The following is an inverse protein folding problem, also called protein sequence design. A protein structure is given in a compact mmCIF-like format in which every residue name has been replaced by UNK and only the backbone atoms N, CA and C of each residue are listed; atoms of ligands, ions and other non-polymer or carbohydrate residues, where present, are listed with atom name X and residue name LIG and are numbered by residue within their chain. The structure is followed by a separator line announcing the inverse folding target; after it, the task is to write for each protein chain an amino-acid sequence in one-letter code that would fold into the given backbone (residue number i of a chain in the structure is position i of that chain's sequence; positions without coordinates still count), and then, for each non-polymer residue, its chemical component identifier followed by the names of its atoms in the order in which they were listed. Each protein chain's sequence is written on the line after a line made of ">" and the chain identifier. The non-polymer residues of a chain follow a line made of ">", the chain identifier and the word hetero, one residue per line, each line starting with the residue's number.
data_IF_410546580520
#
_entry.id   IF_410546580520
#
_cell.length_a   1.000
_cell.length_b   1.000
_cell.length_c   1.000
_cell.angle_alpha   90.00
_cell.angle_beta   90.00
_cell.angle_gamma   90.00
#
_symmetry.space_group_name_H-M   'P 1'
#
loop_
_entity.id
_entity.type
_entity.pdbx_description
1 polymer ?
#
# COMPACT_ATOMS: atom_id res chain seq x y z
N UNK A 1 0.96 12.38 -14.60
CA UNK A 1 1.35 11.21 -13.53
C UNK A 1 0.74 11.12 -12.49
N UNK A 2 0.10 12.44 -11.81
CA UNK A 2 -0.50 12.24 -10.19
C UNK A 2 -2.35 11.60 -10.91
N UNK A 3 -2.45 11.74 -12.15
CA UNK A 3 -3.97 10.52 -12.39
C UNK A 3 -3.36 9.06 -12.53
N UNK A 4 -2.23 8.80 -13.43
CA UNK A 4 -1.61 7.65 -13.01
C UNK A 4 -1.87 6.87 -11.86
N UNK A 5 -1.36 7.32 -10.81
CA UNK A 5 -1.00 6.52 -9.67
C UNK A 5 -2.39 6.79 -8.61
N UNK A 6 -3.25 7.99 -9.19
CA UNK A 6 -4.33 7.57 -8.60
C UNK A 6 -4.98 6.51 -8.70
N UNK A 7 -4.76 5.54 -10.67
CA UNK A 7 -5.46 5.06 -10.97
C UNK A 7 -5.03 3.68 -10.76
N UNK A 8 -3.72 3.26 -10.30
CA UNK A 8 -3.01 2.26 -10.22
C UNK A 8 -3.84 2.00 -8.55
N UNK A 9 -3.66 3.03 -7.67
CA UNK A 9 -3.87 2.67 -6.01
C UNK A 9 -5.63 2.51 -6.51
N UNK A 10 -5.90 2.36 -7.13
CA UNK A 10 -7.74 2.26 -7.24
C UNK A 10 -8.11 0.77 -7.62
N UNK A 11 -6.59 0.55 -8.43
CA UNK A 11 -7.04 -0.74 -9.03
C UNK A 11 -6.55 -2.24 -7.75
N UNK A 12 -5.87 -1.49 -6.77
CA UNK A 12 -5.86 -2.25 -5.69
C UNK A 12 -6.96 -2.40 -4.73
N UNK A 13 -7.80 -0.91 -4.36
CA UNK A 13 -8.86 -0.53 -3.59
C UNK A 13 -10.17 -1.54 -4.07
N UNK A 14 -10.00 -1.75 -5.68
CA UNK A 14 -11.56 -1.96 -6.12
C UNK A 14 -11.92 -3.35 -5.76
N UNK A 15 -10.85 -3.92 -5.85
CA UNK A 15 -11.05 -5.70 -5.57
C UNK A 15 -11.25 -6.04 -3.83
N UNK A 16 -11.25 -5.12 -2.92
CA UNK A 16 -12.09 -5.04 -1.92
C UNK A 16 -13.10 -5.16 -2.06
N UNK A 17 -14.28 -5.35 -0.79
CA UNK A 17 -15.33 -5.41 -0.24
C UNK A 17 -15.81 -3.92 -0.01
N UNK A 18 -17.11 -3.39 -0.88
CA UNK A 18 -17.46 -1.79 -0.69
C UNK A 18 -17.22 -1.46 0.42
N UNK A 19 -17.08 -1.47 1.38
CA UNK A 19 -17.20 -1.37 3.02
C UNK A 19 -15.88 -1.07 3.45
N UNK A 20 -15.15 -2.01 2.98
CA UNK A 20 -13.76 -1.87 2.78
C UNK A 20 -13.03 -0.86 1.40
N UNK A 21 -13.42 -0.85 0.71
CA UNK A 21 -12.53 0.31 -0.31
C UNK A 21 -13.08 1.23 0.05
N UNK A 22 -14.66 1.67 0.75
CA UNK A 22 -15.19 2.79 1.25
C UNK A 22 -14.44 3.57 2.32
N UNK A 23 -13.87 2.75 3.44
CA UNK A 23 -12.81 3.13 4.33
C UNK A 23 -11.66 3.27 4.00
N UNK A 24 -11.06 2.76 3.25
CA UNK A 24 -9.59 2.75 2.41
C UNK A 24 -9.15 4.22 2.15
N UNK A 25 -10.63 4.23 0.56
CA UNK A 25 -10.47 5.64 0.38
C UNK A 25 -10.79 6.72 1.14
N UNK A 26 -11.17 6.64 1.80
CA UNK A 26 -11.68 8.07 3.07
C UNK A 26 -9.99 8.19 3.32
N UNK A 27 -9.75 7.05 4.12
CA UNK A 27 -7.89 6.80 4.66
C UNK A 27 -7.07 8.19 4.06
N UNK A 28 -7.10 7.54 2.71
CA UNK A 28 -6.21 7.89 1.56
C UNK A 28 -6.53 9.62 1.57
N UNK A 29 -8.07 10.21 1.50
CA UNK A 29 -8.52 11.63 1.60
C UNK A 29 -7.88 12.26 2.73
N UNK A 30 -8.29 11.59 3.63
CA UNK A 30 -7.43 12.37 4.49
C UNK A 30 -6.21 12.31 5.40
N UNK A 31 -5.32 11.24 4.74
CA UNK A 31 -3.57 11.40 4.59
C UNK A 31 -3.31 12.39 3.26
N UNK A 32 -4.05 12.84 2.64
CA UNK A 32 -3.99 13.91 1.68
C UNK A 32 -2.93 13.22 0.14
N UNK A 33 -3.47 13.19 -1.39
CA UNK A 33 -3.12 12.62 -2.32
C UNK A 33 -1.21 13.28 -2.61
N UNK A 34 -0.90 14.68 -2.13
CA UNK A 34 0.34 15.36 -1.94
C UNK A 34 1.46 14.84 -1.25
N UNK A 35 1.35 13.74 -0.66
CA UNK A 35 2.05 12.84 0.02
C UNK A 35 2.01 11.14 -0.01
N UNK A 36 1.64 11.30 -0.91
CA UNK A 36 1.57 9.98 -1.54
C UNK A 36 2.76 9.35 -2.95
N UNK A 37 3.66 8.77 -2.64
CA UNK A 37 4.81 8.72 -3.70
C UNK A 37 4.77 7.41 -4.29
N UNK A 38 5.29 7.66 -5.43
CA UNK A 38 5.59 6.18 -6.51
C UNK A 38 7.26 5.91 -6.28
N UNK A 39 7.57 4.54 -6.34
CA UNK A 39 9.10 4.66 -6.63
C UNK A 39 9.13 3.02 -7.39
N UNK A 40 10.44 3.12 -8.03
CA UNK A 40 10.52 1.63 -8.92
C UNK A 40 11.67 1.24 -8.97
N UNK A 41 12.26 -0.31 -9.00
CA UNK A 41 13.16 -0.46 -8.96
C UNK A 41 13.22 -1.51 -10.01
N UNK A 42 14.01 -1.96 -10.71
CA UNK A 42 14.89 -2.81 -11.50
C UNK A 42 14.70 -1.99 -12.75
N UNK A 43 14.56 -3.13 -14.30
CA UNK A 43 14.96 -2.72 -15.53
C UNK A 43 13.44 -2.05 -15.53
N UNK A 44 13.12 -1.08 -16.57
CA UNK A 44 11.96 -0.71 -17.67
C UNK A 44 11.14 -1.72 -18.48
N UNK A 45 12.00 -3.00 -18.52
CA UNK A 45 11.30 -3.70 -19.16
C UNK A 45 10.32 -4.51 -18.78
N UNK A 46 8.97 -4.63 -18.99
CA UNK A 46 7.72 -5.04 -18.10
C UNK A 46 8.20 -6.88 -17.64
N UNK A 47 8.46 -7.54 -18.85
CA UNK A 47 9.29 -8.60 -18.79
C UNK A 47 10.17 -9.30 -18.14
N UNK A 48 10.62 -8.52 -17.18
CA UNK A 48 12.11 -8.26 -16.43
C UNK A 48 11.98 -7.97 -15.41
N UNK A 49 12.98 -8.68 -14.30
CA UNK A 49 12.43 -8.31 -12.93
C UNK A 49 12.22 -7.15 -12.59
N UNK A 50 11.16 -6.66 -11.61
CA UNK A 50 10.45 -5.28 -11.27
C UNK A 50 10.14 -5.49 -9.79
N UNK A 51 10.06 -3.95 -9.58
CA UNK A 51 9.19 -3.90 -8.01
C UNK A 51 8.96 -2.29 -7.98
N UNK A 52 7.56 -2.01 -7.71
CA UNK A 52 7.58 -1.10 -7.15
C UNK A 52 6.52 -0.81 -6.26
N UNK A 53 6.80 0.11 -5.55
CA UNK A 53 5.80 0.57 -4.22
C UNK A 53 5.22 1.73 -4.32
N UNK A 54 3.79 2.78 -4.25
CA UNK A 54 2.99 3.57 -3.51
C UNK A 54 3.44 3.61 -2.12
N UNK A 55 3.62 4.28 -1.30
CA UNK A 55 4.04 4.74 0.07
C UNK A 55 3.00 6.32 0.02
N UNK A 56 1.94 6.18 0.99
CA UNK A 56 1.27 6.65 1.26
C UNK A 56 1.30 7.09 3.32
N UNK A 57 1.05 8.32 3.63
CA UNK A 57 1.78 8.34 5.23
C UNK A 57 0.97 7.14 5.71
N UNK A 58 -0.16 6.26 5.69
CA UNK A 58 -1.23 5.52 6.57
C UNK A 58 -1.18 4.05 5.97
N UNK A 59 -0.02 3.83 4.69
CA UNK A 59 -0.38 2.82 3.94
C UNK A 59 0.78 2.43 3.06
N UNK A 60 1.17 1.08 2.56
CA UNK A 60 1.81 0.53 1.41
C UNK A 60 1.22 -0.16 0.65
N UNK A 61 1.52 0.18 -0.50
CA UNK A 61 1.41 -1.17 -1.48
C UNK A 61 2.63 -1.42 -2.14
N UNK A 62 2.74 -2.73 -1.88
CA UNK A 62 4.15 -3.48 -2.82
C UNK A 62 3.52 -4.03 -3.93
N UNK A 63 4.48 -4.21 -4.92
CA UNK A 63 4.07 -4.73 -5.86
C UNK A 63 5.80 -5.77 -6.19
N UNK A 64 6.31 -7.00 -6.21
CA UNK A 64 7.12 -8.19 -6.43
C UNK A 64 7.10 -8.71 -7.82
N UNK A 65 7.89 -8.71 -8.85
CA UNK A 65 7.39 -9.42 -9.69
C UNK A 65 9.09 -9.89 -10.15
N UNK A 66 10.11 -10.33 -9.08
CA UNK A 66 11.49 -10.41 -9.60
C UNK A 66 11.84 -12.14 -9.29
N UNK A 67 10.94 -12.48 -8.51
CA UNK A 67 11.32 -14.17 -9.09
C UNK A 67 11.00 -15.08 -10.12
N UNK A 68 11.18 -16.63 -9.99
CA UNK A 68 11.28 -17.06 -11.37
C UNK A 68 11.23 -16.65 -13.13
N UNK A 69 11.98 -16.12 -12.89
CA UNK A 69 12.57 -14.94 -13.91
C UNK A 69 11.48 -14.24 -14.32
N UNK A 70 10.63 -13.47 -13.60
CA UNK A 70 10.13 -12.20 -13.48
C UNK A 70 8.66 -13.06 -13.60
N UNK A 71 7.61 -14.09 -13.26
CA UNK A 71 6.63 -15.17 -13.92
C UNK A 71 6.34 -15.44 -12.47
N UNK A 72 6.36 -14.53 -11.54
CA UNK A 72 5.61 -15.08 -9.89
C UNK A 72 5.32 -13.31 -9.27
N UNK A 73 4.37 -13.17 -9.21
CA UNK A 73 3.97 -11.89 -8.73
C UNK A 73 3.66 -12.07 -7.50
N UNK A 74 3.64 -10.88 -6.85
CA UNK A 74 3.50 -10.88 -5.64
C UNK A 74 2.93 -9.13 -5.25
N UNK A 75 1.54 -9.49 -4.47
CA UNK A 75 1.40 -7.81 -4.41
C UNK A 75 0.99 -7.99 -2.45
N UNK A 76 1.26 -6.72 -2.23
CA UNK A 76 1.04 -6.49 -0.13
C UNK A 76 -0.04 -4.75 -0.37
N UNK A 77 -0.58 -5.03 0.53
CA UNK A 77 -1.42 -3.97 1.16
C UNK A 77 -1.03 -4.08 2.64
N UNK A 78 0.15 -2.88 3.06
CA UNK A 78 0.44 -3.09 4.32
C UNK A 78 -0.52 -2.16 5.57
N UNK A 79 -0.76 -1.86 6.20
CA UNK A 79 -1.91 -1.01 7.05
C UNK A 79 -0.55 -0.61 7.84
N UNK A 80 -0.21 0.47 8.54
CA UNK A 80 0.61 1.26 9.52
C UNK A 80 0.22 1.12 10.96
N UNK A 81 -0.87 1.34 10.70
CA UNK A 81 -2.53 1.24 12.15
C UNK A 81 -2.43 -0.23 12.79
N UNK A 82 -2.11 -0.37 13.51
CA UNK A 82 -1.94 -1.58 14.04
C UNK A 82 -1.11 -2.78 13.65
N UNK A 83 -0.19 -2.32 13.06
CA UNK A 83 0.94 -3.06 11.76
C UNK A 83 1.76 -3.53 13.16
N UNK A 84 2.24 -5.70 12.10
CA UNK A 84 2.54 -6.77 13.09
C UNK A 84 2.00 -6.23 14.53
N UNK A 85 0.50 -6.14 14.81
CA UNK A 85 -0.56 -6.14 15.93
C UNK A 85 0.24 -5.38 17.07
N UNK A 86 0.17 -4.27 16.66
CA UNK A 86 0.78 -3.33 18.03
C UNK A 86 -1.21 -3.10 18.38
N UNK A 87 -0.87 -3.33 19.67
CA UNK A 87 -2.21 -2.56 20.31
C UNK A 87 -2.37 -1.50 21.27
N UNK A 88 -3.03 -0.95 20.85
CA UNK A 88 -2.76 0.97 21.75
C UNK A 88 -3.96 -0.33 22.84
N UNK A 89 -4.90 -0.52 22.91
CA UNK A 89 -5.61 -0.53 24.43
C UNK A 89 -4.55 -1.76 25.14
N UNK A 90 -3.94 -2.53 24.98
CA UNK A 90 -2.80 -2.62 25.56
C UNK A 90 -1.60 -1.92 26.21
N UNK A 91 -1.61 -0.95 24.94
CA UNK A 91 -0.52 0.24 25.40
C UNK A 91 -1.23 1.39 26.67
N UNK A 92 -1.85 1.63 26.64
CA UNK A 92 -3.21 2.67 27.73
C UNK A 92 -3.05 1.81 28.84
N UNK A 93 -3.66 0.38 28.84
CA UNK A 93 -3.91 -0.19 30.13
C UNK A 93 -2.03 -0.24 30.75
N UNK A 94 -0.76 -0.39 30.28
CA UNK A 94 0.63 0.04 30.31
C UNK A 94 0.77 1.45 31.19
N UNK A 95 0.74 2.41 30.14
CA UNK A 95 0.84 4.07 30.51
C UNK A 95 -0.37 4.85 31.85
N UNK A 96 -1.44 4.11 31.70
CA UNK A 96 -2.56 4.90 32.86
C UNK A 96 -1.89 4.02 34.60
N UNK A 97 -1.14 3.38 34.85
CA UNK A 97 -0.31 3.52 36.00
C UNK A 97 0.76 3.61 36.60
#
# INVERSE_FOLDING_TARGET
>A
QKNNLKMLVQEYISILPEELAMARNKEIEEGGWDKIYFAWAGVTDRSAGHYYRVQGPRFLIEFDNTQNNANHIHTVWRDFDGDFGRDLLREHYKSAH
#
